data_IF_478442554291
#
_entry.id   IF_478442554291
#
_cell.length_a   1.000
_cell.length_b   1.000
_cell.length_c   1.000
_cell.angle_alpha   90.00
_cell.angle_beta   90.00
_cell.angle_gamma   90.00
#
_symmetry.space_group_name_H-M   'P 1'
#
loop_
_entity.id
_entity.type
_entity.pdbx_description
1 polymer ?
#
# COMPACT_ATOMS: atom_id res chain seq x y z
N UNK A 1 5.27 -1.99 9.20
CA UNK A 1 5.13 -0.82 9.94
C UNK A 1 4.55 -0.08 9.16
N UNK A 2 4.17 -0.52 7.75
CA UNK A 2 3.03 0.55 7.08
C UNK A 2 1.73 0.48 7.33
N UNK A 3 1.36 -0.78 7.68
CA UNK A 3 -0.39 -1.17 8.18
C UNK A 3 -0.45 0.07 9.35
N UNK A 4 0.19 -0.38 10.52
CA UNK A 4 0.38 0.76 11.45
C UNK A 4 0.06 2.17 11.51
N UNK A 5 1.22 2.39 10.67
CA UNK A 5 0.78 4.31 9.81
C UNK A 5 -0.36 4.39 9.19
N UNK A 6 -0.84 3.24 8.36
CA UNK A 6 -2.15 3.61 7.26
C UNK A 6 -2.99 4.13 8.97
N UNK A 7 -3.01 2.75 9.62
CA UNK A 7 -4.22 2.60 11.01
C UNK A 7 -4.01 4.09 11.86
N UNK A 8 -2.84 4.53 12.37
CA UNK A 8 -2.43 5.81 13.09
C UNK A 8 -3.25 7.26 12.53
N UNK A 9 -3.33 6.98 11.16
CA UNK A 9 -4.08 8.37 10.67
C UNK A 9 -5.27 9.19 10.68
N UNK A 10 -6.57 7.52 10.89
CA UNK A 10 -7.63 7.79 11.70
C UNK A 10 -8.23 8.13 13.30
N UNK A 11 -7.11 8.24 13.38
CA UNK A 11 -7.36 8.45 15.02
C UNK A 11 -7.98 9.60 15.23
N UNK A 12 -9.04 9.64 16.19
CA UNK A 12 -9.25 10.50 16.76
C UNK A 12 -9.17 11.18 18.02
N UNK A 13 -9.27 12.82 18.39
CA UNK A 13 -9.02 13.98 19.08
C UNK A 13 -8.50 12.86 20.68
N UNK A 14 -7.41 13.12 21.56
CA UNK A 14 -6.87 12.57 22.44
C UNK A 14 -6.67 11.35 22.50
N UNK A 15 -6.41 10.49 21.20
CA UNK A 15 -6.03 8.91 21.41
C UNK A 15 -4.38 8.93 21.17
N UNK A 16 -3.80 8.89 22.30
CA UNK A 16 -2.16 9.16 22.43
C UNK A 16 -1.84 8.16 21.97
N UNK A 17 -1.94 6.63 22.34
CA UNK A 17 -1.79 5.53 21.88
C UNK A 17 -1.38 5.43 20.52
N UNK A 18 -2.02 6.72 19.44
CA UNK A 18 -2.24 6.38 17.57
C UNK A 18 -1.31 7.28 17.80
N UNK A 19 -1.15 8.23 18.12
CA UNK A 19 -0.45 9.45 17.76
C UNK A 19 1.04 9.36 18.00
N UNK A 20 1.52 8.07 19.40
CA UNK A 20 2.67 7.39 19.09
C UNK A 20 2.69 6.87 18.22
N UNK A 21 2.34 5.85 17.51
CA UNK A 21 2.23 4.44 16.69
C UNK A 21 2.27 5.61 15.56
N UNK A 22 1.84 6.73 14.97
CA UNK A 22 2.12 7.69 13.98
C UNK A 22 3.05 7.66 13.85
N UNK A 23 3.88 8.73 14.93
CA UNK A 23 5.38 8.99 14.80
C UNK A 23 6.06 7.83 15.03
N UNK A 24 5.99 7.04 15.68
CA UNK A 24 7.24 5.72 15.56
C UNK A 24 6.77 5.33 13.97
N UNK A 25 5.79 4.84 13.72
CA UNK A 25 5.87 4.41 12.52
C UNK A 25 5.87 5.00 11.41
N UNK A 26 5.96 6.59 11.07
CA UNK A 26 5.99 7.45 10.02
C UNK A 26 7.59 7.31 9.91
N UNK A 27 8.41 7.51 11.04
CA UNK A 27 9.84 7.74 11.12
C UNK A 27 10.69 6.44 10.82
N UNK A 28 10.06 5.36 11.33
CA UNK A 28 10.46 4.34 10.94
C UNK A 28 10.82 3.85 9.31
N UNK A 29 9.31 4.61 8.77
CA UNK A 29 9.34 4.03 7.67
C UNK A 29 9.94 5.28 6.38
N UNK A 30 10.22 6.13 7.01
CA UNK A 30 11.00 7.45 6.48
C UNK A 30 12.67 6.79 6.08
N UNK A 31 13.23 6.02 7.61
CA UNK A 31 14.25 5.89 7.84
C UNK A 31 14.63 4.38 6.90
N UNK A 32 13.41 3.75 6.76
CA UNK A 32 13.33 2.64 5.79
C UNK A 32 13.37 2.77 4.14
N UNK A 33 12.64 3.59 3.87
CA UNK A 33 13.09 4.39 2.11
C UNK A 33 14.32 4.87 1.77
N UNK A 34 14.84 5.60 3.08
CA UNK A 34 16.11 6.47 2.47
C UNK A 34 17.62 5.50 2.58
N UNK A 35 17.02 4.34 2.95
CA UNK A 35 18.13 2.76 2.96
C UNK A 35 18.19 2.43 1.85
N UNK A 36 18.99 2.05 1.86
CA UNK A 36 19.33 0.90 0.09
C UNK A 36 18.68 -0.36 0.29
N UNK A 37 18.36 -0.94 1.45
CA UNK A 37 17.59 -2.09 0.75
C UNK A 37 16.14 -2.22 1.64
N UNK A 38 15.32 -1.90 0.98
CA UNK A 38 13.66 -2.01 0.86
C UNK A 38 13.40 -3.66 0.97
N UNK A 39 13.63 -4.27 1.72
CA UNK A 39 13.07 -5.98 1.99
C UNK A 39 12.24 -5.94 3.22
N UNK A 40 10.95 -6.70 3.03
CA UNK A 40 10.17 -7.04 3.80
C UNK A 40 10.36 -8.64 4.51
N UNK A 41 10.08 -8.72 5.71
CA UNK A 41 10.53 -10.42 6.28
C UNK A 41 9.12 -11.14 5.51
N UNK A 42 8.41 -10.88 5.22
CA UNK A 42 7.06 -11.23 5.49
C UNK A 42 6.64 -11.35 3.91
N UNK A 43 7.00 -10.83 3.09
CA UNK A 43 6.92 -10.85 1.10
C UNK A 43 7.95 -10.18 0.74
N UNK A 44 7.73 -10.94 -0.42
CA UNK A 44 8.42 -11.18 -1.77
C UNK A 44 7.72 -9.83 -3.00
N UNK A 45 8.29 -8.70 -3.18
CA UNK A 45 7.52 -7.86 -3.82
C UNK A 45 8.49 -7.11 -4.70
N UNK A 46 8.19 -6.59 -6.07
CA UNK A 46 9.29 -5.91 -6.86
C UNK A 46 8.85 -4.43 -6.62
N UNK A 47 7.72 -4.13 -5.47
CA UNK A 47 7.27 -3.03 -5.95
C UNK A 47 7.12 -2.42 -5.06
N UNK A 48 7.51 -3.32 -3.51
CA UNK A 48 7.46 -2.41 -1.79
C UNK A 48 7.85 -1.22 -1.49
N UNK A 49 8.72 -0.53 -1.78
CA UNK A 49 9.33 0.86 -1.54
C UNK A 49 7.92 2.15 -2.22
N UNK A 50 7.32 1.40 -3.53
CA UNK A 50 6.37 2.06 -4.15
C UNK A 50 5.03 1.93 -3.44
N UNK A 51 4.80 0.81 -3.11
CA UNK A 51 3.15 0.51 -1.96
C UNK A 51 3.59 1.29 -0.75
N UNK A 52 4.81 1.46 -0.24
CA UNK A 52 4.72 1.87 1.40
C UNK A 52 5.78 2.93 0.74
N UNK A 53 4.54 3.94 0.34
CA UNK A 53 5.19 5.23 -0.09
C UNK A 53 4.37 6.24 1.37
N UNK A 54 5.23 7.16 1.59
CA UNK A 54 4.94 8.30 2.75
C UNK A 54 3.95 9.62 1.94
N UNK A 55 4.16 9.77 0.75
CA UNK A 55 3.81 10.92 0.19
C UNK A 55 1.76 10.98 -0.21
N UNK A 56 1.29 10.10 0.21
CA UNK A 56 -0.40 9.87 0.40
C UNK A 56 -1.34 9.77 1.74
N UNK A 57 -0.84 10.65 2.53
CA UNK A 57 -1.16 10.41 3.77
C UNK A 57 -2.63 10.57 3.44
N UNK A 58 -3.36 9.70 4.40
CA UNK A 58 -4.93 9.75 4.72
C UNK A 58 -5.88 10.98 4.32
N UNK A 59 -5.55 11.86 4.83
CA UNK A 59 -6.52 13.37 4.46
C UNK A 59 -6.47 14.09 3.54
N UNK A 60 -5.51 13.98 2.92
CA UNK A 60 -4.93 14.44 1.37
C UNK A 60 -5.20 13.86 0.31
N UNK A 61 -5.40 12.35 0.45
CA UNK A 61 -5.88 11.20 -0.71
C UNK A 61 -6.97 11.16 -0.98
N UNK A 62 -7.28 11.65 -2.55
CA UNK A 62 -8.27 10.99 -3.08
C UNK A 62 -8.50 9.83 -3.49
N UNK A 63 -9.43 8.93 -3.46
CA UNK A 63 -9.65 7.70 -3.52
C UNK A 63 -9.58 7.53 -5.56
N UNK A 64 -9.64 8.60 -6.58
CA UNK A 64 -9.17 8.03 -7.80
C UNK A 64 -6.99 8.09 -7.57
N UNK A 65 -7.14 9.18 -6.68
CA UNK A 65 -5.41 8.93 -6.90
C UNK A 65 -4.56 7.80 -6.16
N UNK A 66 -5.27 7.35 -5.40
CA UNK A 66 -4.79 6.25 -4.56
C UNK A 66 -5.06 4.76 -5.19
N UNK A 67 -5.99 4.56 -5.99
CA UNK A 67 -6.32 3.97 -6.71
C UNK A 67 -5.46 3.64 -8.27
N UNK A 68 -5.67 4.71 -8.68
CA UNK A 68 -4.44 4.48 -10.16
C UNK A 68 -2.93 4.60 -9.66
N UNK A 69 -2.77 4.94 -8.79
CA UNK A 69 -1.46 4.58 -7.64
C UNK A 69 -1.23 3.09 -7.78
N UNK A 70 -2.25 2.54 -6.71
CA UNK A 70 -1.84 1.22 -6.38
C UNK A 70 -2.31 0.18 -7.73
N UNK A 71 -2.96 0.80 -8.57
CA UNK A 71 -2.83 0.19 -10.10
C UNK A 71 -1.75 -0.59 -10.46
N UNK A 72 -0.90 0.61 -10.66
CA UNK A 72 1.26 0.53 -10.80
C UNK A 72 1.94 -0.46 -10.43
N UNK A 73 1.26 -0.44 -8.85
CA UNK A 73 2.31 -1.19 -8.27
C UNK A 73 1.86 -2.47 -7.71
N UNK A 74 0.87 -2.72 -7.62
CA UNK A 74 -0.42 -4.05 -7.19
C UNK A 74 0.53 -5.33 -8.15
N UNK A 75 1.39 -5.99 -7.02
CA UNK A 75 2.16 -7.01 -7.63
C UNK A 75 1.57 -8.20 -8.52
N UNK A 76 0.27 -8.23 -8.37
CA UNK A 76 -0.40 -9.76 -9.21
C UNK A 76 -0.76 -10.72 -8.34
N UNK A 77 -0.39 -11.91 -9.19
CA UNK A 77 -0.15 -13.45 -8.58
C UNK A 77 1.43 -13.37 -8.60
N UNK A 78 2.54 -12.23 -8.71
CA UNK A 78 3.86 -12.64 -9.10
C UNK A 78 4.44 -12.61 -7.09
N UNK A 79 4.06 -11.78 -6.58
CA UNK A 79 4.27 -11.72 -5.24
C UNK A 79 4.24 -13.16 -4.23
N UNK A 80 5.06 -13.19 -3.36
CA UNK A 80 5.38 -14.68 -2.80
C UNK A 80 5.32 -13.73 -1.47
N UNK A 81 4.85 -15.06 -0.39
CA UNK A 81 4.69 -14.57 0.96
C UNK A 81 5.52 -15.56 1.38
N UNK A 82 6.52 -15.30 2.98
CA UNK A 82 7.38 -15.77 3.06
C UNK A 82 7.22 -15.94 4.99
N UNK A 83 7.27 -17.44 5.15
CA UNK A 83 6.97 -17.92 6.49
C UNK A 83 7.83 -18.98 6.83
N UNK A 84 7.30 -20.03 7.66
CA UNK A 84 8.15 -21.00 7.11
C UNK A 84 8.66 -21.68 6.31
N UNK A 85 8.13 -21.73 5.28
CA UNK A 85 8.08 -21.69 3.65
C UNK A 85 7.54 -20.74 2.91
N UNK A 86 8.22 -20.88 1.54
CA UNK A 86 7.37 -19.80 0.31
C UNK A 86 5.87 -19.98 0.27
N UNK A 87 5.14 -19.42 0.45
CA UNK A 87 4.11 -19.58 -0.80
C UNK A 87 3.23 -18.80 -1.21
N UNK A 88 2.16 -18.87 -2.07
CA UNK A 88 0.64 -17.46 -2.76
C UNK A 88 -0.40 -17.80 -1.68
N UNK A 89 -0.68 -16.32 -1.97
CA UNK A 89 -2.22 -16.55 -1.72
C UNK A 89 -3.72 -16.08 -2.69
N UNK A 90 -3.74 -16.59 -3.26
CA UNK A 90 -4.82 -16.36 -4.51
C UNK A 90 -5.66 -15.66 -3.86
N UNK A 91 -6.51 -15.46 -3.00
CA UNK A 91 -7.44 -14.95 -2.30
C UNK A 91 -7.04 -13.62 -2.55
N UNK A 92 -5.62 -13.46 -2.16
CA UNK A 92 -5.46 -11.77 -1.46
C UNK A 92 -4.58 -10.91 -3.02
N UNK A 93 -4.06 -12.23 -3.77
CA UNK A 93 -3.06 -11.84 -4.69
C UNK A 93 -3.27 -12.59 -5.95
N UNK A 94 -3.96 -12.12 -7.00
CA UNK A 94 -4.39 -12.71 -8.16
C UNK A 94 -4.34 -11.81 -9.50
N UNK A 95 -4.31 -11.99 -10.81
CA UNK A 95 -4.48 -11.50 -11.72
C UNK A 95 -6.03 -10.46 -12.38
N UNK A 96 -6.80 -11.78 -11.72
CA UNK A 96 -8.05 -11.73 -12.00
C UNK A 96 -8.67 -9.85 -11.35
N UNK A 97 -8.16 -9.95 -10.19
CA UNK A 97 -8.59 -8.34 -9.31
C UNK A 97 -8.27 -7.45 -10.22
N UNK A 98 -6.51 -7.79 -10.48
CA UNK A 98 -5.72 -6.63 -10.98
C UNK A 98 -6.80 -5.90 -12.36
N UNK A 99 -6.86 -7.18 -13.52
CA UNK A 99 -7.65 -6.73 -14.36
C UNK A 99 -9.01 -6.06 -14.46
N UNK A 100 -10.08 -6.55 -13.41
CA UNK A 100 -10.83 -5.90 -13.29
C UNK A 100 -10.89 -4.33 -12.89
N UNK A 101 -9.53 -4.24 -12.14
CA UNK A 101 -9.69 -2.92 -11.34
C UNK A 101 -9.34 -1.94 -12.24
N UNK A 102 -8.34 -2.38 -13.53
CA UNK A 102 -8.08 -1.88 -14.66
C UNK A 102 -9.67 -1.38 -15.39
N UNK A 103 -9.91 -2.52 -15.94
CA UNK A 103 -11.35 -1.96 -16.64
C UNK A 103 -12.40 -1.19 -16.02
N UNK A 104 -12.11 -1.32 -14.74
CA UNK A 104 -13.40 -0.46 -14.24
C UNK A 104 -12.74 0.94 -14.06
N UNK A 105 -11.29 1.07 -13.83
CA UNK A 105 -10.49 2.33 -13.99
C UNK A 105 -11.31 3.27 -14.91
N UNK A 106 -10.66 2.42 -16.17
CA UNK A 106 -10.73 3.16 -17.80
C UNK A 106 -12.12 3.61 -17.52
N UNK A 107 -12.93 2.36 -17.54
CA UNK A 107 -14.64 3.07 -17.64
C UNK A 107 -14.87 4.09 -17.54
N UNK A 108 -14.69 4.24 -15.49
CA UNK A 108 -14.82 5.63 -15.09
C UNK A 108 -13.98 6.71 -16.01
N UNK A 109 -12.86 6.59 -15.96
CA UNK A 109 -12.15 8.03 -16.37
C UNK A 109 -12.36 8.22 -17.81
N UNK A 110 -12.76 7.13 -18.60
CA UNK A 110 -13.81 7.42 -20.60
C UNK A 110 -14.82 8.21 -19.88
N UNK A 111 -15.61 8.39 -18.80
CA UNK A 111 -16.87 9.00 -18.51
C UNK A 111 -16.70 10.59 -17.88
N UNK A 112 -15.26 10.67 -17.40
CA UNK A 112 -15.08 11.64 -16.91
C UNK A 112 -14.15 12.78 -17.89
N UNK A 113 -14.42 12.18 -19.06
CA UNK A 113 -13.67 13.37 -20.51
C UNK A 113 -14.14 13.40 -21.05
N UNK A 114 -15.81 13.43 -20.82
CA UNK A 114 -16.88 13.12 -21.51
C UNK A 114 -17.83 14.74 -21.21
#
# INVERSE_FOLDING_TARGET
MYAVYRASQIRFEGELVLEEAYDFSRKFLQDWLEGDEHLDKWVISKNLPHEVGLEMPWYATLPRVEAAYYLQHYGGYANVWFAKTLYKMPDIQNDEYLELARLDFDRCQSQHLI
#
